data_IF_527489982767
#
_entry.id   IF_527489982767
#
_cell.length_a   1.000
_cell.length_b   1.000
_cell.length_c   1.000
_cell.angle_alpha   90.00
_cell.angle_beta   90.00
_cell.angle_gamma   90.00
#
_symmetry.space_group_name_H-M   'P 1'
#
loop_
_entity.id
_entity.type
_entity.pdbx_description
1 polymer ?
#
# COMPACT_ATOMS: atom_id res chain seq x y z
N UNK A 1 -6.67 -9.18 -3.21
CA UNK A 1 -6.41 -9.89 -3.78
C UNK A 1 -5.04 -9.93 -3.06
N UNK A 2 -4.19 -11.17 -3.61
CA UNK A 2 -2.97 -11.10 -2.98
C UNK A 2 -1.74 -10.41 -3.92
N UNK A 3 -1.26 -9.48 -4.02
CA UNK A 3 0.13 -9.13 -4.46
C UNK A 3 1.61 -9.42 -4.64
N UNK A 4 1.77 -9.76 -2.88
CA UNK A 4 3.17 -10.34 -3.12
C UNK A 4 3.18 -11.34 -2.17
N UNK A 5 3.94 -12.52 -3.16
CA UNK A 5 4.44 -13.61 -1.86
C UNK A 5 6.56 -13.79 -1.61
N UNK A 6 6.73 -14.67 -0.79
CA UNK A 6 7.75 -14.62 -0.71
C UNK A 6 8.47 -16.48 -1.39
N UNK A 7 9.60 -16.53 -1.40
CA UNK A 7 10.03 -17.83 -1.90
C UNK A 7 9.27 -19.07 -1.31
N UNK A 8 8.79 -18.90 0.08
CA UNK A 8 7.97 -19.98 0.71
C UNK A 8 6.14 -20.35 0.38
N UNK A 9 6.26 -19.23 -0.17
CA UNK A 9 4.66 -18.59 -0.86
C UNK A 9 3.74 -18.26 0.75
N UNK A 10 4.66 -17.79 1.73
CA UNK A 10 4.27 -16.15 2.56
C UNK A 10 3.61 -15.34 1.98
N UNK A 11 2.07 -15.28 2.32
CA UNK A 11 1.84 -13.56 1.73
C UNK A 11 2.58 -12.22 2.39
N UNK A 12 3.26 -12.02 1.07
CA UNK A 12 4.06 -10.26 2.17
C UNK A 12 2.95 -9.01 1.39
N UNK A 13 2.25 -9.03 0.51
CA UNK A 13 1.02 -7.92 0.64
C UNK A 13 0.06 -8.55 0.12
N UNK A 14 -0.95 -7.76 0.10
CA UNK A 14 -2.03 -7.87 -0.06
C UNK A 14 -3.14 -6.31 -0.56
N UNK A 15 -3.80 -6.15 -1.50
CA UNK A 15 -4.92 -5.30 -1.99
C UNK A 15 -6.26 -5.29 -1.76
N UNK A 16 -7.24 -4.53 -1.07
CA UNK A 16 -8.59 -4.46 -1.60
C UNK A 16 -8.95 -4.26 -2.55
N UNK A 17 -9.82 -4.85 -3.71
CA UNK A 17 -10.28 -4.37 -4.87
C UNK A 17 -11.21 -3.27 -4.04
N UNK A 18 -11.43 -2.14 -5.33
CA UNK A 18 -12.73 -1.30 -5.03
C UNK A 18 -12.53 0.19 -5.23
N UNK A 19 -12.93 0.99 -4.89
CA UNK A 19 -13.00 2.30 -5.21
C UNK A 19 -11.99 2.81 -4.21
N UNK A 20 -11.03 2.38 -3.62
CA UNK A 20 -10.09 3.16 -2.37
C UNK A 20 -8.85 2.63 -2.65
N UNK A 21 -7.73 3.32 -1.75
CA UNK A 21 -6.55 2.56 -1.56
C UNK A 21 -6.35 2.20 -0.42
N UNK A 22 -6.20 0.65 -0.71
CA UNK A 22 -6.18 -0.09 0.67
C UNK A 22 -4.63 -1.55 0.42
N UNK A 23 -3.89 -1.09 0.97
CA UNK A 23 -2.34 -1.80 1.02
C UNK A 23 -2.39 -2.39 2.36
N UNK A 24 -1.75 -3.56 2.62
CA UNK A 24 -1.08 -4.31 3.54
C UNK A 24 0.09 -5.02 3.56
N UNK A 25 1.28 -4.34 4.03
CA UNK A 25 2.61 -5.02 3.83
C UNK A 25 3.10 -5.92 4.70
N UNK A 26 3.26 -6.64 4.87
CA UNK A 26 4.02 -7.47 6.34
C UNK A 26 5.50 -7.28 6.46
N UNK A 27 6.63 -6.44 5.54
CA UNK A 27 7.72 -6.32 5.93
C UNK A 27 7.61 -4.90 6.63
N UNK A 28 8.41 -4.07 7.30
CA UNK A 28 8.53 -3.01 7.58
C UNK A 28 9.09 -1.47 6.53
N UNK A 29 7.78 -1.22 5.86
CA UNK A 29 8.36 0.31 4.98
C UNK A 29 9.35 1.01 5.54
N UNK A 30 8.78 1.36 6.63
CA UNK A 30 9.62 2.43 7.87
C UNK A 30 11.12 2.73 7.65
N UNK A 31 11.37 1.43 7.58
CA UNK A 31 13.00 1.51 8.08
C UNK A 31 13.83 1.30 7.17
N UNK A 32 13.20 1.81 5.79
CA UNK A 32 14.06 1.98 4.63
C UNK A 32 13.87 3.42 3.97
N UNK A 33 13.92 3.89 4.48
CA UNK A 33 13.75 5.65 4.26
C UNK A 33 14.26 6.03 2.52
N UNK A 34 15.02 5.24 2.29
CA UNK A 34 15.44 5.28 0.71
C UNK A 34 14.47 4.99 -0.32
N UNK A 35 13.46 4.41 0.32
CA UNK A 35 12.13 4.19 -0.30
C UNK A 35 10.84 4.46 0.20
N UNK A 36 10.63 5.65 -0.02
CA UNK A 36 9.12 6.03 0.34
C UNK A 36 7.92 5.64 -0.31
N UNK A 37 8.07 4.92 -1.66
CA UNK A 37 6.98 4.50 -2.23
C UNK A 37 5.40 4.47 -2.17
N UNK A 38 5.46 3.68 -0.77
CA UNK A 38 4.11 3.16 -0.01
C UNK A 38 3.43 4.23 -0.08
N UNK A 39 4.25 5.15 1.36
CA UNK A 39 4.09 6.05 2.32
C UNK A 39 3.45 7.17 1.02
N UNK A 40 4.36 7.50 -0.18
CA UNK A 40 4.15 8.66 -0.90
C UNK A 40 2.27 8.37 -2.08
N UNK A 41 2.79 6.97 -1.77
CA UNK A 41 0.55 6.39 -2.57
C UNK A 41 -0.12 6.43 -1.57
N UNK A 42 0.15 6.69 -0.35
CA UNK A 42 -1.39 6.67 0.70
C UNK A 42 -1.63 7.89 0.98
N UNK A 43 -0.19 8.97 0.91
CA UNK A 43 -0.69 10.36 1.06
C UNK A 43 -1.33 10.71 -0.21
N UNK A 44 -1.14 10.38 -1.32
CA UNK A 44 -1.35 10.44 -3.19
C UNK A 44 -2.93 10.36 -2.73
N UNK A 45 -3.32 8.72 -2.56
CA UNK A 45 -4.50 8.82 -2.59
C UNK A 45 -5.46 9.05 -1.50
N UNK A 46 -4.81 9.81 -0.16
CA UNK A 46 -5.56 10.53 0.84
C UNK A 46 -6.01 12.08 0.31
N UNK A 47 -5.05 12.57 -0.39
CA UNK A 47 -5.08 14.08 -1.22
C UNK A 47 -6.40 13.88 -2.45
N UNK A 48 -6.20 12.42 -3.43
CA UNK A 48 -7.89 12.41 -4.21
C UNK A 48 -8.90 11.93 -3.33
N UNK A 49 -8.99 11.50 -2.45
CA UNK A 49 -10.09 11.35 -1.73
C UNK A 49 -10.83 12.60 -1.38
N UNK A 50 -10.14 13.38 -0.38
CA UNK A 50 -10.39 14.87 -0.45
C UNK A 50 -10.77 15.68 -0.78
N UNK A 51 -9.96 15.51 -2.28
CA UNK A 51 -10.60 16.31 -3.44
C UNK A 51 -12.23 16.23 -4.12
N UNK A 52 -12.34 14.64 -3.99
CA UNK A 52 -13.68 13.83 -4.48
C UNK A 52 -14.73 14.46 -3.80
N UNK A 53 -14.31 13.99 -2.23
CA UNK A 53 -15.66 14.44 -0.73
C UNK A 53 -16.07 16.34 -0.72
N UNK A 54 -15.43 16.98 -1.38
CA UNK A 54 -15.17 18.55 -1.48
C UNK A 54 -16.27 19.03 -2.54
#
# INVERSE_FOLDING_TARGET
MVSARDDDGVIEAIELPGDGFVLAVQWHPEESLDDLRLFAAIVDAARAYAGAVR
#
